data_IF_865953496632
#
_entry.id   IF_865953496632
#
_cell.length_a   1.000
_cell.length_b   1.000
_cell.length_c   1.000
_cell.angle_alpha   90.00
_cell.angle_beta   90.00
_cell.angle_gamma   90.00
#
_symmetry.space_group_name_H-M   'P 1'
#
loop_
_entity.id
_entity.type
_entity.pdbx_description
1 polymer ?
#
# COMPACT_ATOMS: atom_id res chain seq x y z
N UNK A 1 -53.20 15.70 -87.03
CA UNK A 1 -52.06 16.47 -86.14
C UNK A 1 -51.42 17.64 -86.40
N UNK A 2 -51.15 18.52 -86.09
CA UNK A 2 -50.11 19.85 -86.45
C UNK A 2 -49.11 19.73 -85.55
N UNK A 3 -47.82 19.66 -86.69
CA UNK A 3 -46.86 19.82 -86.47
C UNK A 3 -46.00 21.36 -86.81
N UNK A 4 -45.16 21.64 -85.60
CA UNK A 4 -44.22 23.22 -85.63
C UNK A 4 -42.74 22.34 -86.13
N UNK A 5 -42.38 22.99 -87.21
CA UNK A 5 -40.77 22.44 -87.28
C UNK A 5 -40.05 23.50 -87.76
N UNK A 6 -39.30 23.99 -86.59
CA UNK A 6 -38.58 25.45 -86.66
C UNK A 6 -37.49 25.47 -85.81
N UNK A 7 -36.68 25.88 -86.76
CA UNK A 7 -35.55 25.61 -85.49
C UNK A 7 -35.18 26.46 -83.73
N UNK A 8 -36.33 27.91 -83.67
CA UNK A 8 -36.17 28.74 -83.11
C UNK A 8 -37.52 29.60 -82.83
N UNK A 9 -38.11 29.28 -82.01
CA UNK A 9 -39.79 30.28 -81.37
C UNK A 9 -39.22 30.95 -80.22
N UNK A 10 -39.82 32.62 -80.97
CA UNK A 10 -39.63 33.73 -79.98
C UNK A 10 -41.04 34.02 -79.37
N UNK A 11 -41.04 35.15 -78.28
CA UNK A 11 -41.63 35.94 -77.83
C UNK A 11 -42.30 36.94 -79.32
N UNK A 12 -43.05 37.06 -79.20
CA UNK A 12 -44.37 38.32 -80.17
C UNK A 12 -43.31 39.65 -80.51
N UNK A 13 -42.43 39.99 -79.56
CA UNK A 13 -41.11 41.03 -79.47
C UNK A 13 -39.78 41.11 -80.07
N UNK A 14 -39.94 39.25 -80.63
CA UNK A 14 -38.48 39.28 -80.90
C UNK A 14 -37.15 38.44 -80.12
N UNK A 15 -37.50 39.46 -78.62
CA UNK A 15 -36.79 39.58 -78.14
C UNK A 15 -36.46 38.69 -76.61
N UNK A 16 -37.01 37.86 -76.86
CA UNK A 16 -37.12 36.61 -75.44
C UNK A 16 -37.84 35.48 -75.83
N UNK A 17 -37.68 34.27 -74.92
CA UNK A 17 -38.30 33.03 -74.74
C UNK A 17 -39.82 33.04 -75.29
N UNK A 18 -40.72 32.51 -75.82
CA UNK A 18 -42.03 32.04 -75.58
C UNK A 18 -42.65 31.88 -74.26
N UNK A 19 -44.07 32.65 -74.13
CA UNK A 19 -44.96 32.27 -72.77
C UNK A 19 -45.75 31.16 -73.10
N UNK A 20 -45.91 30.49 -72.09
CA UNK A 20 -46.70 28.92 -72.28
C UNK A 20 -47.35 29.32 -70.94
N UNK A 21 -48.60 30.20 -70.79
CA UNK A 21 -49.25 30.04 -69.40
C UNK A 21 -49.78 29.16 -69.07
N UNK A 22 -50.18 28.20 -70.12
CA UNK A 22 -51.11 27.24 -69.54
C UNK A 22 -50.12 26.05 -69.02
N UNK A 23 -49.15 26.17 -69.21
CA UNK A 23 -47.51 25.17 -69.16
C UNK A 23 -47.48 24.62 -70.21
N UNK A 24 -46.44 23.29 -70.78
CA UNK A 24 -45.90 22.76 -71.41
C UNK A 24 -45.92 21.00 -70.94
N UNK A 25 -46.34 20.73 -71.96
CA UNK A 25 -46.05 18.90 -71.45
C UNK A 25 -45.46 18.43 -72.55
N UNK A 26 -44.50 17.97 -72.35
CA UNK A 26 -43.36 17.32 -73.30
C UNK A 26 -43.14 16.13 -73.10
N UNK A 27 -43.30 14.68 -73.89
CA UNK A 27 -43.14 13.42 -73.98
C UNK A 27 -41.87 13.21 -74.06
N UNK A 28 -41.35 13.86 -74.85
CA UNK A 28 -40.14 13.44 -75.48
C UNK A 28 -39.01 13.81 -74.25
N UNK A 29 -37.86 14.24 -75.26
CA UNK A 29 -36.78 15.09 -74.01
C UNK A 29 -36.69 16.16 -74.19
N UNK A 30 -36.29 16.82 -73.20
CA UNK A 30 -36.22 18.27 -72.87
C UNK A 30 -34.67 18.79 -72.77
N UNK A 31 -33.65 19.36 -73.37
CA UNK A 31 -32.40 20.05 -73.29
C UNK A 31 -32.93 21.32 -73.11
N UNK A 32 -32.63 21.80 -71.93
CA UNK A 32 -32.15 23.15 -71.49
C UNK A 32 -30.69 23.06 -70.45
N UNK A 33 -30.35 24.57 -71.56
CA UNK A 33 -29.24 25.64 -70.70
C UNK A 33 -29.22 25.95 -69.48
N UNK A 34 -30.50 26.05 -68.92
CA UNK A 34 -31.04 26.09 -67.33
C UNK A 34 -31.98 26.05 -67.29
N UNK A 35 -32.30 25.65 -66.20
CA UNK A 35 -34.09 25.13 -65.59
C UNK A 35 -34.47 26.14 -63.94
N UNK A 36 -35.32 26.65 -63.88
CA UNK A 36 -35.50 27.52 -63.21
C UNK A 36 -36.98 27.17 -62.50
N UNK A 37 -37.53 27.02 -61.24
CA UNK A 37 -38.88 25.81 -61.40
C UNK A 37 -38.52 26.95 -59.75
N UNK A 38 -40.07 27.45 -59.78
CA UNK A 38 -40.30 28.69 -58.08
C UNK A 38 -41.59 27.40 -57.33
N UNK A 39 -41.83 26.41 -57.93
CA UNK A 39 -42.49 25.32 -57.43
C UNK A 39 -41.60 23.93 -57.75
N UNK A 40 -42.67 23.20 -57.01
CA UNK A 40 -41.72 21.43 -56.92
C UNK A 40 -41.57 20.98 -58.15
N UNK A 41 -40.65 20.48 -57.95
CA UNK A 41 -39.97 19.54 -58.75
C UNK A 41 -40.01 17.77 -58.55
N UNK A 42 -41.03 17.32 -59.32
CA UNK A 42 -41.08 15.46 -58.62
C UNK A 42 -40.06 14.36 -59.99
N UNK A 43 -39.39 14.24 -59.55
CA UNK A 43 -38.56 13.20 -60.86
C UNK A 43 -39.14 11.98 -60.42
N UNK A 44 -39.75 10.99 -61.45
CA UNK A 44 -40.88 9.81 -61.09
C UNK A 44 -38.99 8.71 -61.90
N UNK A 45 -38.26 8.91 -62.27
CA UNK A 45 -36.73 8.38 -62.56
C UNK A 45 -35.88 8.31 -61.56
N UNK A 46 -34.12 8.53 -61.87
CA UNK A 46 -33.25 8.85 -61.16
C UNK A 46 -32.69 10.07 -61.87
N UNK A 47 -31.90 10.76 -61.02
CA UNK A 47 -31.20 11.96 -61.19
C UNK A 47 -30.02 11.09 -61.52
N UNK A 48 -29.16 11.33 -62.65
CA UNK A 48 -27.44 11.13 -61.87
C UNK A 48 -26.25 11.94 -62.03
N UNK A 49 -25.13 11.07 -61.99
CA UNK A 49 -23.58 12.16 -61.36
C UNK A 49 -23.68 12.61 -62.87
N UNK A 50 -23.62 12.11 -64.11
CA UNK A 50 -23.64 13.23 -65.56
C UNK A 50 -24.62 14.11 -65.18
N UNK A 51 -25.47 14.33 -64.46
CA UNK A 51 -26.28 15.18 -64.78
C UNK A 51 -26.32 16.11 -63.70
N UNK A 52 -25.31 16.12 -62.52
CA UNK A 52 -25.69 16.80 -61.43
C UNK A 52 -24.06 16.79 -60.97
N UNK A 53 -23.42 18.05 -60.96
CA UNK A 53 -22.48 18.09 -60.12
C UNK A 53 -22.26 18.76 -59.21
N UNK A 54 -23.18 19.52 -58.52
CA UNK A 54 -23.53 20.13 -56.83
C UNK A 54 -25.33 20.32 -56.48
N UNK A 55 -25.61 19.79 -55.19
CA UNK A 55 -26.32 20.06 -54.87
C UNK A 55 -26.37 21.04 -53.37
N UNK A 56 -26.64 22.51 -53.92
CA UNK A 56 -26.68 23.07 -52.69
C UNK A 56 -28.31 23.29 -51.95
N UNK A 57 -28.70 22.88 -51.12
CA UNK A 57 -30.36 22.89 -50.47
C UNK A 57 -29.88 23.41 -48.98
N UNK A 58 -30.85 24.05 -48.73
CA UNK A 58 -31.21 24.71 -47.48
C UNK A 58 -32.07 24.12 -46.68
N UNK A 59 -32.91 22.98 -47.31
CA UNK A 59 -33.66 22.01 -46.73
C UNK A 59 -33.42 20.52 -46.00
N UNK A 60 -34.02 20.26 -46.01
CA UNK A 60 -33.47 18.09 -45.47
C UNK A 60 -33.69 17.56 -46.14
N UNK A 61 -33.00 16.49 -46.35
CA UNK A 61 -32.53 15.56 -47.62
C UNK A 61 -33.20 13.79 -46.34
N UNK A 62 -33.77 13.84 -47.24
CA UNK A 62 -34.89 12.40 -47.03
C UNK A 62 -34.35 11.27 -47.61
N UNK A 63 -33.25 9.99 -47.19
CA UNK A 63 -33.39 8.78 -48.24
C UNK A 63 -33.51 8.16 -47.48
N UNK A 64 -34.51 6.98 -48.53
CA UNK A 64 -35.14 5.64 -48.14
C UNK A 64 -34.16 4.67 -47.54
N UNK A 65 -33.15 4.42 -48.05
CA UNK A 65 -31.95 3.63 -48.02
C UNK A 65 -30.65 4.18 -47.42
N UNK A 66 -30.68 5.30 -46.74
CA UNK A 66 -29.40 6.57 -46.43
C UNK A 66 -28.89 6.58 -47.30
N UNK A 67 -28.18 7.39 -46.91
CA UNK A 67 -26.92 8.30 -47.95
C UNK A 67 -25.77 8.10 -48.11
N UNK A 68 -24.92 7.32 -49.25
CA UNK A 68 -23.86 7.41 -49.57
C UNK A 68 -22.35 8.40 -49.81
N UNK A 69 -22.09 8.29 -48.78
CA UNK A 69 -20.84 9.50 -49.15
C UNK A 69 -19.83 8.59 -49.76
N UNK A 70 -19.51 8.95 -50.98
CA UNK A 70 -18.53 8.09 -51.28
C UNK A 70 -16.95 8.54 -51.61
N UNK A 71 -16.71 10.31 -50.96
CA UNK A 71 -15.69 10.93 -50.74
C UNK A 71 -15.98 12.38 -50.15
N UNK A 72 -14.81 12.56 -49.50
CA UNK A 72 -14.41 14.43 -48.96
C UNK A 72 -15.32 14.01 -47.37
N UNK A 73 -15.91 13.20 -47.43
CA UNK A 73 -16.71 12.94 -45.98
C UNK A 73 -17.81 13.85 -45.73
N UNK A 74 -18.80 13.76 -44.27
CA UNK A 74 -19.64 14.73 -44.39
C UNK A 74 -19.25 15.53 -43.41
N UNK A 75 -19.35 16.88 -43.02
CA UNK A 75 -19.43 17.83 -42.09
C UNK A 75 -20.77 17.79 -41.77
N UNK A 76 -20.44 17.30 -40.20
CA UNK A 76 -22.40 16.96 -39.20
C UNK A 76 -22.27 18.03 -38.37
N UNK A 77 -22.84 18.96 -37.86
CA UNK A 77 -23.08 19.73 -37.15
C UNK A 77 -24.73 19.69 -36.14
N UNK A 78 -24.01 20.09 -35.22
CA UNK A 78 -25.04 19.29 -34.08
C UNK A 78 -24.83 17.83 -33.66
N UNK A 79 -25.94 17.46 -33.36
CA UNK A 79 -26.63 15.86 -32.92
C UNK A 79 -26.53 14.96 -33.91
N UNK A 80 -25.37 13.37 -34.07
CA UNK A 80 -25.91 13.07 -35.00
C UNK A 80 -26.64 11.41 -34.42
N UNK A 81 -27.26 10.79 -35.14
CA UNK A 81 -27.66 9.68 -34.19
C UNK A 81 -27.51 8.06 -34.99
N UNK A 82 -26.55 7.36 -34.61
CA UNK A 82 -26.67 6.37 -35.84
C UNK A 82 -27.67 4.81 -34.76
N UNK A 83 -28.56 4.39 -35.54
CA UNK A 83 -29.25 3.78 -34.83
C UNK A 83 -28.48 1.81 -34.80
N UNK A 84 -27.45 1.52 -35.35
CA UNK A 84 -26.48 0.58 -35.81
C UNK A 84 -24.87 0.84 -35.31
N UNK A 85 -24.22 -0.24 -35.86
CA UNK A 85 -22.91 0.22 -35.47
C UNK A 85 -22.14 1.07 -36.35
N UNK A 86 -21.02 2.12 -35.58
CA UNK A 86 -20.30 3.11 -36.53
C UNK A 86 -19.09 2.46 -36.88
N UNK A 87 -18.72 1.87 -37.72
CA UNK A 87 -17.43 1.34 -38.06
C UNK A 87 -16.60 2.55 -38.85
N UNK A 88 -15.51 2.66 -38.54
CA UNK A 88 -14.19 3.37 -39.28
C UNK A 88 -13.51 2.60 -40.00
N UNK A 89 -13.20 2.99 -41.19
CA UNK A 89 -11.61 1.70 -42.06
C UNK A 89 -10.66 1.88 -41.70
N UNK A 90 -10.35 0.53 -41.71
CA UNK A 90 -9.03 0.00 -41.01
C UNK A 90 -8.01 0.86 -41.22
N UNK A 91 -7.16 1.08 -40.34
CA UNK A 91 -6.35 2.37 -40.20
C UNK A 91 -6.59 3.71 -39.59
N UNK A 92 -7.98 3.83 -40.18
CA UNK A 92 -8.41 4.98 -39.12
C UNK A 92 -8.76 5.41 -37.94
N UNK A 93 -8.55 6.44 -37.09
CA UNK A 93 -8.56 6.66 -36.06
C UNK A 93 -10.04 7.73 -35.55
N UNK A 94 -10.88 7.29 -34.60
CA UNK A 94 -11.80 7.54 -34.09
C UNK A 94 -11.51 8.98 -33.37
N UNK A 95 -10.86 9.82 -34.17
CA UNK A 95 -10.49 11.55 -33.21
C UNK A 95 -11.85 11.84 -32.48
N UNK A 96 -12.42 11.98 -30.86
CA UNK A 96 -13.45 12.49 -30.41
C UNK A 96 -12.43 13.47 -29.80
N UNK A 97 -12.84 14.55 -29.46
CA UNK A 97 -12.19 16.20 -28.77
C UNK A 97 -13.97 16.60 -28.22
N UNK A 98 -14.34 16.77 -26.99
CA UNK A 98 -14.57 18.00 -26.30
C UNK A 98 -14.39 19.45 -26.08
N UNK A 99 -14.72 20.42 -27.19
CA UNK A 99 -14.20 21.38 -26.80
C UNK A 99 -15.07 22.30 -26.04
N UNK A 100 -13.98 22.50 -24.41
CA UNK A 100 -15.15 23.10 -23.70
C UNK A 100 -14.93 22.12 -22.01
N UNK A 101 -15.34 22.55 -21.33
CA UNK A 101 -15.30 21.49 -19.89
C UNK A 101 -16.41 20.29 -20.17
N UNK A 102 -16.78 19.78 -21.68
CA UNK A 102 -17.46 18.82 -21.33
C UNK A 102 -16.68 17.27 -21.37
N UNK A 103 -17.31 16.52 -20.62
CA UNK A 103 -16.59 14.82 -21.23
C UNK A 103 -17.13 14.14 -22.31
N UNK A 104 -16.15 13.66 -23.05
CA UNK A 104 -16.84 12.89 -23.80
C UNK A 104 -17.29 11.49 -22.70
N UNK A 105 -18.78 10.48 -22.95
CA UNK A 105 -19.51 9.81 -22.35
C UNK A 105 -19.39 8.94 -23.46
N UNK A 106 -19.07 8.01 -22.73
CA UNK A 106 -19.40 6.44 -23.49
C UNK A 106 -20.22 5.26 -22.67
N UNK A 107 -21.11 5.23 -22.71
CA UNK A 107 -22.41 4.55 -21.79
C UNK A 107 -22.83 3.51 -22.76
N UNK A 108 -22.98 2.37 -21.86
CA UNK A 108 -23.89 0.88 -23.12
C UNK A 108 -25.21 1.59 -21.77
N UNK A 109 -25.75 1.18 -22.59
CA UNK A 109 -27.39 1.19 -21.81
C UNK A 109 -27.78 -0.50 -21.23
N UNK A 110 -27.45 -1.07 -21.45
CA UNK A 110 -27.10 -2.56 -21.11
C UNK A 110 -26.80 -3.48 -20.33
N UNK A 111 -26.96 -4.01 -19.30
CA UNK A 111 -25.83 -4.51 -18.04
C UNK A 111 -24.95 -5.31 -18.06
N UNK A 112 -24.46 -5.95 -19.08
CA UNK A 112 -23.99 -6.58 -20.20
C UNK A 112 -22.62 -6.26 -20.69
N UNK A 113 -22.22 -5.39 -21.20
CA UNK A 113 -21.71 -4.80 -22.49
C UNK A 113 -20.24 -4.07 -21.82
N UNK A 114 -19.09 -4.20 -21.65
CA UNK A 114 -17.76 -3.43 -21.64
C UNK A 114 -17.37 -2.55 -23.12
N UNK A 115 -16.64 -1.28 -22.23
CA UNK A 115 -16.09 -0.82 -23.54
C UNK A 115 -15.08 -1.58 -23.72
N UNK A 116 -14.89 -2.09 -24.83
CA UNK A 116 -13.58 -3.13 -25.34
C UNK A 116 -12.90 -2.07 -26.92
N UNK A 117 -11.41 -2.31 -26.40
CA UNK A 117 -10.44 -2.00 -27.39
C UNK A 117 -9.79 -2.86 -28.19
N UNK A 118 -10.09 -3.77 -28.90
CA UNK A 118 -9.77 -4.89 -29.43
C UNK A 118 -8.80 -4.74 -30.57
N UNK A 119 -7.76 -5.10 -30.49
CA UNK A 119 -6.83 -5.76 -32.02
C UNK A 119 -7.76 -6.28 -33.16
N UNK A 120 -7.41 -6.00 -34.43
CA UNK A 120 -7.57 -6.64 -35.69
C UNK A 120 -7.89 -8.36 -35.38
N UNK A 121 -6.41 -8.62 -34.44
CA UNK A 121 -7.08 -10.16 -34.37
C UNK A 121 -7.99 -10.42 -33.59
N UNK A 122 -8.80 -9.86 -32.71
CA UNK A 122 -9.94 -9.65 -31.85
C UNK A 122 -8.64 -9.87 -30.76
N UNK A 123 -7.88 -9.86 -30.29
CA UNK A 123 -7.01 -9.80 -29.05
C UNK A 123 -7.80 -8.62 -28.21
N UNK A 124 -8.16 -9.15 -27.02
CA UNK A 124 -8.53 -7.60 -26.06
C UNK A 124 -6.67 -7.33 -25.56
N UNK A 125 -6.33 -6.40 -26.40
CA UNK A 125 -4.82 -5.73 -26.55
C UNK A 125 -5.31 -4.74 -24.94
N UNK A 126 -5.26 -4.85 -23.82
CA UNK A 126 -5.10 -4.37 -22.30
C UNK A 126 -5.44 -3.01 -22.43
N UNK A 127 -6.16 -2.71 -21.27
CA UNK A 127 -7.11 -1.40 -20.89
C UNK A 127 -6.07 -0.21 -21.01
N UNK A 128 -6.57 0.50 -22.06
CA UNK A 128 -6.47 1.99 -22.78
C UNK A 128 -4.91 2.72 -21.89
N UNK A 129 -3.83 2.79 -22.04
CA UNK A 129 -2.62 3.83 -21.74
C UNK A 129 -3.44 5.11 -20.91
N UNK A 130 -4.18 4.56 -19.94
CA UNK A 130 -4.88 5.39 -19.15
C UNK A 130 -3.72 6.99 -18.60
N UNK A 131 -3.11 7.73 -18.79
CA UNK A 131 -3.11 8.89 -18.78
C UNK A 131 -3.64 9.81 -18.07
N UNK A 132 -4.03 9.07 -16.56
CA UNK A 132 -5.16 9.55 -15.73
C UNK A 132 -4.01 10.48 -14.97
N UNK A 133 -4.72 11.69 -14.87
CA UNK A 133 -4.04 12.81 -13.65
C UNK A 133 -5.20 12.54 -12.27
N UNK A 134 -6.00 11.48 -12.57
CA UNK A 134 -6.46 11.04 -10.92
C UNK A 134 -6.50 9.34 -10.65
N UNK A 135 -7.56 9.68 -9.59
CA UNK A 135 -7.44 7.66 -9.28
C UNK A 135 -8.06 6.89 -10.29
N UNK A 136 -7.67 5.54 -10.44
CA UNK A 136 -7.96 4.39 -11.24
C UNK A 136 -9.20 3.67 -10.53
N UNK A 137 -10.74 3.60 -10.01
CA UNK A 137 -11.36 2.60 -9.47
C UNK A 137 -11.45 1.42 -10.30
N UNK A 138 -11.18 0.26 -9.60
CA UNK A 138 -10.88 -1.42 -10.38
C UNK A 138 -11.98 -1.76 -9.43
N UNK A 139 -13.19 -2.46 -9.54
CA UNK A 139 -14.10 -3.06 -9.15
C UNK A 139 -13.66 -4.84 -8.58
N UNK A 140 -12.70 -5.07 -9.40
CA UNK A 140 -12.06 -6.07 -8.97
C UNK A 140 -10.75 -6.55 -8.74
N UNK A 141 -10.11 -5.19 -8.24
CA UNK A 141 -9.01 -4.80 -8.10
C UNK A 141 -7.95 -4.26 -8.96
N UNK A 142 -6.67 -3.87 -9.07
CA UNK A 142 -5.70 -4.06 -10.46
C UNK A 142 -4.87 -4.65 -9.58
N UNK A 143 -4.78 -5.83 -10.98
CA UNK A 143 -3.84 -6.63 -10.87
C UNK A 143 -2.20 -5.85 -11.05
N UNK A 144 -1.07 -6.45 -10.74
CA UNK A 144 0.32 -5.88 -11.37
C UNK A 144 1.43 -6.77 -11.42
N UNK A 145 1.47 -6.74 -12.98
CA UNK A 145 2.09 -8.00 -13.08
C UNK A 145 3.59 -7.81 -12.64
N UNK A 146 4.46 -8.86 -12.91
CA UNK A 146 5.96 -8.91 -12.35
C UNK A 146 6.46 -8.27 -13.46
N UNK A 147 7.07 -6.86 -13.29
CA UNK A 147 8.46 -6.46 -13.99
C UNK A 147 7.55 -4.61 -14.52
N UNK A 148 6.44 -4.78 -14.35
CA UNK A 148 5.88 -3.38 -14.30
C UNK A 148 5.60 -2.46 -12.82
N UNK A 149 6.25 -1.09 -12.98
CA UNK A 149 5.90 -0.19 -12.02
C UNK A 149 4.23 0.25 -11.99
N UNK A 150 3.64 1.02 -10.98
CA UNK A 150 3.11 1.81 -10.48
C UNK A 150 3.76 3.42 -10.33
N UNK A 151 4.79 3.52 -11.30
CA UNK A 151 5.45 4.53 -10.89
C UNK A 151 5.98 5.65 -12.16
N UNK A 152 6.40 6.85 -12.22
CA UNK A 152 7.32 7.25 -13.22
C UNK A 152 8.23 6.58 -13.42
N UNK A 153 8.73 5.78 -14.24
CA UNK A 153 10.00 5.19 -14.45
C UNK A 153 11.03 4.60 -13.61
N UNK A 154 10.69 3.82 -12.69
CA UNK A 154 11.56 3.67 -11.63
C UNK A 154 10.92 4.09 -10.39
N UNK A 155 9.95 4.64 -10.14
CA UNK A 155 9.86 4.82 -8.96
C UNK A 155 9.17 3.95 -8.58
N UNK A 156 9.34 3.77 -6.79
CA UNK A 156 8.65 2.54 -6.21
C UNK A 156 7.90 2.79 -5.66
N UNK A 157 6.22 1.76 -5.69
CA UNK A 157 4.86 1.53 -5.47
C UNK A 157 4.74 2.86 -4.46
N UNK A 158 4.00 3.89 -4.03
CA UNK A 158 4.13 4.33 -2.61
C UNK A 158 2.56 3.99 -2.29
N UNK A 159 2.30 3.21 -1.38
CA UNK A 159 1.05 2.95 -1.00
C UNK A 159 0.35 4.09 -0.02
N UNK A 160 -0.73 4.84 -0.20
CA UNK A 160 -0.90 5.71 0.94
C UNK A 160 -2.12 4.90 1.65
N UNK A 161 -1.76 4.64 2.90
CA UNK A 161 -2.53 4.01 4.25
C UNK A 161 -2.07 3.64 5.20
N UNK A 162 -3.04 2.46 5.93
CA UNK A 162 -1.85 2.17 7.02
C UNK A 162 -1.72 0.55 6.64
N UNK A 163 -1.76 -0.19 5.97
CA UNK A 163 -0.93 -1.54 5.09
C UNK A 163 -1.85 -2.48 5.73
N UNK A 164 -2.99 -2.13 6.87
CA UNK A 164 -3.61 -3.20 7.07
C UNK A 164 -4.48 -4.50 5.80
N UNK A 165 -4.80 -4.15 5.15
CA UNK A 165 -5.55 -5.20 3.84
C UNK A 165 -3.97 -5.52 2.89
N UNK A 166 -2.99 -4.83 2.54
CA UNK A 166 -1.51 -5.66 2.18
C UNK A 166 -1.29 -7.17 3.29
N UNK A 167 -1.74 -8.14 2.23
CA UNK A 167 -1.73 -9.38 3.01
C UNK A 167 -0.58 -10.18 1.78
N UNK A 168 0.36 -11.15 2.45
CA UNK A 168 1.54 -12.02 1.37
C UNK A 168 2.76 -10.94 1.31
N UNK A 169 2.32 -9.69 2.07
CA UNK A 169 3.87 -8.67 1.66
C UNK A 169 4.87 -8.92 2.90
N UNK A 170 6.25 -9.43 2.68
CA UNK A 170 7.17 -9.30 3.87
C UNK A 170 7.13 -8.12 4.22
N UNK A 171 6.65 -7.56 5.34
CA UNK A 171 7.35 -6.13 5.71
C UNK A 171 7.90 -6.80 6.79
N UNK A 172 9.08 -6.67 7.20
CA UNK A 172 10.08 -6.58 8.53
C UNK A 172 10.20 -8.24 8.63
N UNK A 173 12.01 -8.00 8.38
CA UNK A 173 12.96 -9.02 9.01
C UNK A 173 12.48 -10.47 8.66
N UNK A 174 13.25 -11.14 7.39
CA UNK A 174 13.47 -12.72 7.16
C UNK A 174 13.93 -13.64 8.23
N UNK A 175 13.17 -14.34 8.89
CA UNK A 175 13.97 -15.29 10.17
C UNK A 175 14.26 -16.22 9.28
N UNK A 176 15.19 -16.66 8.86
CA UNK A 176 15.93 -18.07 8.40
C UNK A 176 16.73 -18.76 9.50
N UNK A 177 15.78 -19.95 9.45
CA UNK A 177 16.87 -21.21 10.02
C UNK A 177 17.69 -22.41 9.43
N UNK A 178 18.38 -22.96 9.47
CA UNK A 178 19.26 -23.83 8.84
C UNK A 178 19.05 -23.57 7.24
N UNK A 179 19.09 -22.29 6.83
CA UNK A 179 19.51 -21.55 5.25
C UNK A 179 17.65 -22.17 4.61
N UNK A 180 16.49 -22.61 5.34
CA UNK A 180 15.21 -22.14 5.46
C UNK A 180 14.56 -20.91 6.04
N UNK A 181 13.77 -20.71 5.36
CA UNK A 181 12.81 -19.23 5.90
C UNK A 181 11.50 -20.14 6.20
N UNK A 182 11.89 -19.26 7.35
CA UNK A 182 10.27 -20.20 8.57
C UNK A 182 9.03 -19.25 8.70
N UNK A 183 9.34 -18.09 8.59
CA UNK A 183 7.96 -16.75 8.28
C UNK A 183 8.43 -15.47 8.44
N UNK A 184 7.76 -14.44 6.97
CA UNK A 184 8.36 -13.42 7.42
C UNK A 184 7.03 -12.32 7.62
N UNK A 185 6.62 -12.23 9.19
CA UNK A 185 5.91 -10.98 9.38
C UNK A 185 5.98 -11.17 11.11
N UNK A 186 6.57 -10.75 11.51
CA UNK A 186 6.70 -10.99 13.29
C UNK A 186 6.72 -9.42 13.92
N UNK A 187 5.43 -9.05 13.88
CA UNK A 187 5.11 -7.21 13.96
C UNK A 187 5.69 -6.82 15.54
N UNK A 188 5.98 -7.61 16.74
CA UNK A 188 6.47 -7.48 18.15
C UNK A 188 7.05 -8.68 18.21
N UNK A 189 8.46 -8.13 19.15
CA UNK A 189 9.37 -9.11 19.49
C UNK A 189 9.10 -8.55 21.43
N UNK A 190 8.28 -8.81 22.15
CA UNK A 190 7.75 -8.38 23.76
C UNK A 190 8.81 -9.03 24.24
N UNK A 191 10.30 -8.22 24.50
CA UNK A 191 11.18 -8.63 26.12
C UNK A 191 10.45 -8.51 27.26
N UNK A 192 9.87 -9.40 28.30
CA UNK A 192 10.34 -8.97 29.93
C UNK A 192 11.55 -8.41 30.10
N UNK A 193 11.22 -7.33 31.76
CA UNK A 193 11.94 -7.57 31.87
C UNK A 193 13.28 -7.73 31.87
N UNK A 194 15.01 -7.31 31.58
CA UNK A 194 15.71 -7.98 31.52
C UNK A 194 16.55 -7.86 30.17
N UNK A 195 16.32 -7.60 29.21
CA UNK A 195 16.46 -7.03 27.51
C UNK A 195 16.96 -5.98 27.45
N UNK A 196 18.31 -5.04 27.22
CA UNK A 196 18.62 -3.93 26.66
C UNK A 196 18.42 -3.91 25.22
N UNK A 197 18.04 -3.34 24.95
CA UNK A 197 17.74 -2.86 23.58
C UNK A 197 18.53 -1.50 22.84
N UNK A 198 19.58 -1.52 21.93
CA UNK A 198 20.26 -0.71 21.51
C UNK A 198 19.80 -0.43 20.27
N UNK A 199 19.85 1.01 20.24
CA UNK A 199 19.65 1.36 18.93
C UNK A 199 20.94 1.89 18.42
N UNK A 200 21.73 1.87 17.47
CA UNK A 200 23.25 2.03 16.91
C UNK A 200 22.69 3.76 16.60
N UNK A 201 23.13 4.55 17.27
CA UNK A 201 22.73 5.85 17.39
C UNK A 201 23.79 6.68 16.03
N UNK A 202 25.03 5.85 15.83
CA UNK A 202 25.68 6.55 14.68
C UNK A 202 25.16 5.87 13.38
N UNK A 203 24.12 5.02 12.83
CA UNK A 203 23.66 4.25 11.73
C UNK A 203 21.88 4.07 11.70
N UNK A 204 21.37 5.43 11.64
CA UNK A 204 20.07 5.07 11.73
C UNK A 204 19.82 5.22 10.26
N UNK A 205 20.22 4.44 9.64
CA UNK A 205 19.59 3.79 8.43
C UNK A 205 19.14 1.98 8.61
N UNK A 206 19.55 1.45 9.05
CA UNK A 206 19.82 -0.29 9.65
C UNK A 206 18.54 -0.58 9.97
N UNK A 207 17.63 0.21 10.42
CA UNK A 207 16.11 -0.16 11.15
C UNK A 207 16.31 -2.21 11.99
N UNK A 208 17.81 -2.21 12.36
CA UNK A 208 17.96 -3.32 13.03
C UNK A 208 18.50 -2.74 14.66
N UNK A 209 17.93 -3.21 15.65
CA UNK A 209 18.30 -3.06 17.09
C UNK A 209 18.59 -4.01 17.53
N UNK A 210 20.06 -3.93 18.22
CA UNK A 210 20.53 -4.90 18.74
C UNK A 210 19.80 -5.59 19.99
N UNK A 211 19.93 -6.39 19.98
CA UNK A 211 18.89 -7.22 21.60
C UNK A 211 19.91 -7.73 21.98
N UNK A 212 20.28 -7.19 23.28
CA UNK A 212 21.28 -7.50 24.63
C UNK A 212 20.95 -8.10 25.53
N UNK A 213 20.23 -9.45 25.62
CA UNK A 213 19.68 -10.06 26.97
C UNK A 213 20.72 -10.58 27.76
N UNK A 214 21.13 -9.81 28.90
CA UNK A 214 21.74 -9.74 29.84
C UNK A 214 21.29 -10.85 31.14
N UNK A 215 21.34 -11.87 30.99
CA UNK A 215 20.59 -13.74 31.84
C UNK A 215 21.89 -13.95 32.68
N UNK A 216 22.54 -12.95 33.41
CA UNK A 216 23.20 -12.95 34.52
C UNK A 216 22.55 -12.60 35.67
N UNK A 217 23.53 -13.17 36.90
CA UNK A 217 23.09 -13.13 38.60
C UNK A 217 23.65 -11.62 38.76
N UNK A 218 23.23 -10.68 38.97
CA UNK A 218 23.63 -9.74 39.11
C UNK A 218 24.82 -9.78 40.81
N UNK A 219 25.62 -9.26 41.14
CA UNK A 219 26.61 -9.66 41.90
C UNK A 219 27.25 -8.11 42.45
N UNK A 220 27.22 -8.22 43.92
CA UNK A 220 28.54 -7.20 44.56
C UNK A 220 29.51 -7.90 45.58
N UNK A 221 30.44 -7.51 45.60
CA UNK A 221 31.54 -7.52 46.02
C UNK A 221 31.73 -6.39 47.36
N UNK A 222 32.13 -6.50 48.41
CA UNK A 222 32.46 -5.55 49.80
C UNK A 222 33.55 -6.26 50.73
N UNK A 223 34.24 -5.20 50.96
CA UNK A 223 35.53 -5.97 51.88
C UNK A 223 35.26 -4.34 53.40
N UNK A 224 34.39 -5.31 53.90
CA UNK A 224 33.93 -3.75 55.38
C UNK A 224 35.17 -3.45 56.12
N UNK A 225 35.32 -2.74 56.62
CA UNK A 225 35.73 -2.35 58.17
C UNK A 225 35.57 -3.47 59.28
N UNK A 226 36.37 -3.37 59.98
CA UNK A 226 36.46 -4.01 61.19
C UNK A 226 35.61 -3.09 62.14
N UNK A 227 34.37 -4.27 62.93
CA UNK A 227 33.16 -4.10 63.87
C UNK A 227 32.06 -3.03 63.02
N UNK A 228 31.99 -3.46 61.66
CA UNK A 228 30.54 -3.16 61.02
C UNK A 228 29.68 -3.60 61.08
N UNK A 229 28.26 -3.14 60.33
CA UNK A 229 27.31 -3.34 59.86
C UNK A 229 27.68 -3.68 58.19
N UNK A 230 27.25 -4.70 57.84
CA UNK A 230 27.10 -5.09 56.10
C UNK A 230 25.82 -5.25 55.99
N UNK A 231 24.91 -4.32 54.79
CA UNK A 231 23.50 -4.49 54.21
C UNK A 231 23.63 -4.85 53.13
N UNK A 232 22.90 -6.45 52.87
CA UNK A 232 22.85 -6.81 51.63
C UNK A 232 21.73 -6.74 51.11
N UNK A 233 22.05 -5.45 49.88
CA UNK A 233 20.80 -5.25 49.36
C UNK A 233 20.26 -5.57 48.07
N UNK A 234 19.41 -6.58 48.56
CA UNK A 234 18.90 -7.55 47.92
C UNK A 234 17.96 -7.08 46.57
N UNK A 235 17.86 -5.59 46.31
CA UNK A 235 17.21 -5.07 45.23
C UNK A 235 18.36 -4.66 44.00
N UNK A 236 19.29 -4.46 44.01
CA UNK A 236 20.49 -4.64 43.37
C UNK A 236 21.59 -5.63 42.97
N UNK A 237 21.30 -6.88 44.36
CA UNK A 237 22.09 -8.21 43.29
C UNK A 237 21.25 -9.70 44.16
N UNK A 238 21.76 -10.65 43.29
CA UNK A 238 21.39 -12.00 43.76
C UNK A 238 22.62 -12.54 44.82
N UNK A 239 23.76 -12.47 44.07
CA UNK A 239 24.77 -12.54 44.86
C UNK A 239 26.06 -11.55 45.08
N UNK A 240 25.95 -11.80 46.84
CA UNK A 240 27.19 -11.30 47.44
C UNK A 240 28.37 -12.02 47.73
N UNK A 241 29.52 -11.27 47.47
CA UNK A 241 30.71 -11.73 47.99
C UNK A 241 30.95 -11.03 49.17
N UNK A 242 31.86 -10.73 50.35
CA UNK A 242 31.92 -10.42 51.21
C UNK A 242 33.81 -10.89 51.99
N UNK A 243 34.50 -9.68 51.60
CA UNK A 243 35.66 -10.25 52.11
C UNK A 243 36.29 -9.30 53.62
N UNK A 244 36.19 -10.36 54.73
CA UNK A 244 35.92 -9.61 56.05
C UNK A 244 37.59 -9.36 56.37
N UNK A 245 37.80 -8.13 56.76
CA UNK A 245 38.90 -7.18 57.28
C UNK A 245 39.42 -8.26 58.68
N UNK A 246 38.71 -7.98 59.68
CA UNK A 246 38.67 -8.34 61.13
C UNK A 246 37.75 -7.99 62.03
N UNK A 247 37.88 -8.47 62.89
CA UNK A 247 36.62 -8.43 64.39
C UNK A 247 35.39 -8.68 63.95
N UNK A 248 34.43 -8.22 64.64
CA UNK A 248 33.05 -8.67 64.23
C UNK A 248 32.76 -7.81 63.06
N UNK A 249 31.55 -8.72 62.23
CA UNK A 249 30.77 -8.32 61.34
C UNK A 249 29.42 -8.62 60.94
N UNK A 250 28.73 -7.81 61.32
CA UNK A 250 27.08 -7.99 61.68
C UNK A 250 27.11 -8.09 60.23
N UNK A 251 25.96 -9.54 59.69
CA UNK A 251 25.23 -9.15 58.02
C UNK A 251 24.02 -8.98 58.15
N UNK A 252 23.44 -8.14 57.60
CA UNK A 252 21.98 -7.51 57.62
C UNK A 252 21.75 -7.36 56.34
N UNK A 253 20.13 -7.60 55.83
CA UNK A 253 19.76 -7.12 54.44
C UNK A 253 18.70 -5.94 54.47
N UNK A 254 18.56 -5.49 53.66
CA UNK A 254 17.62 -4.64 52.89
C UNK A 254 16.80 -5.07 51.66
N UNK A 255 15.72 -4.55 51.21
CA UNK A 255 15.40 -4.60 49.78
C UNK A 255 14.98 -6.15 49.31
N UNK A 256 14.89 -6.04 48.06
CA UNK A 256 14.10 -7.62 47.37
C UNK A 256 12.62 -7.78 47.09
N UNK A 257 12.51 -8.95 46.37
CA UNK A 257 11.27 -8.97 46.18
C UNK A 257 10.85 -10.46 47.33
N UNK A 258 9.84 -10.75 47.05
CA UNK A 258 9.48 -11.66 48.09
C UNK A 258 9.73 -13.33 46.64
N UNK A 259 10.13 -13.97 47.37
CA UNK A 259 10.31 -15.08 46.59
C UNK A 259 11.76 -15.29 45.74
N UNK A 260 12.52 -14.09 45.50
CA UNK A 260 13.69 -14.01 45.09
C UNK A 260 15.15 -15.07 45.77
N UNK A 261 15.68 -15.52 45.06
CA UNK A 261 16.86 -16.45 45.59
C UNK A 261 17.89 -15.41 45.70
N UNK A 262 18.68 -15.24 46.49
CA UNK A 262 20.36 -14.74 46.72
C UNK A 262 21.25 -15.86 47.47
N UNK A 263 22.11 -15.47 47.52
CA UNK A 263 23.51 -15.87 48.21
C UNK A 263 24.32 -14.98 48.91
N UNK A 264 24.86 -14.99 49.90
CA UNK A 264 26.80 -14.53 50.07
C UNK A 264 27.48 -15.32 49.99
N UNK A 265 28.54 -15.28 49.78
CA UNK A 265 29.62 -15.85 49.89
C UNK A 265 30.78 -14.66 51.31
N UNK A 266 31.13 -15.77 51.89
CA UNK A 266 31.94 -14.89 52.88
C UNK A 266 33.46 -15.08 53.31
N UNK A 267 34.38 -14.50 52.61
CA UNK A 267 35.51 -14.66 53.06
C UNK A 267 36.29 -14.42 54.17
N UNK A 268 36.77 -15.45 54.84
CA UNK A 268 37.76 -15.04 56.03
C UNK A 268 38.69 -13.95 55.24
N UNK A 269 39.62 -12.60 56.37
CA UNK A 269 40.91 -12.51 56.32
C UNK A 269 42.22 -13.47 55.67
N UNK A 270 42.73 -13.06 54.78
CA UNK A 270 44.02 -13.27 54.37
C UNK A 270 44.60 -14.26 55.56
N UNK A 271 44.87 -13.34 56.71
CA UNK A 271 45.53 -13.59 57.95
C UNK A 271 44.70 -13.45 58.92
N UNK A 272 44.70 -14.12 59.99
CA UNK A 272 43.25 -14.44 60.98
C UNK A 272 42.41 -14.33 61.02
N UNK A 273 40.88 -14.01 62.17
CA UNK A 273 39.60 -14.39 62.03
C UNK A 273 39.41 -13.18 62.12
N UNK A 274 37.77 -13.54 61.28
CA UNK A 274 36.65 -12.42 61.67
C UNK A 274 35.57 -12.88 62.23
N UNK A 275 34.84 -12.74 63.27
CA UNK A 275 33.34 -13.32 63.88
C UNK A 275 32.75 -12.87 62.70
N UNK A 276 31.86 -13.49 62.08
CA UNK A 276 30.79 -13.38 61.34
C UNK A 276 28.82 -13.51 62.28
N UNK A 277 28.52 -12.71 62.13
CA UNK A 277 27.18 -12.37 63.04
C UNK A 277 26.13 -12.09 61.56
N UNK A 278 24.69 -12.52 62.57
CA UNK A 278 23.45 -12.50 61.34
C UNK A 278 22.73 -11.64 62.22
N UNK A 279 21.61 -10.40 61.43
CA UNK A 279 20.98 -9.65 62.26
C UNK A 279 19.67 -11.01 62.17
N UNK A 280 18.74 -10.49 63.35
CA UNK A 280 17.09 -11.34 63.24
C UNK A 280 16.33 -11.43 61.87
N UNK A 281 16.73 -10.87 60.95
CA UNK A 281 16.74 -11.02 59.49
C UNK A 281 16.49 -12.03 58.68
N UNK A 282 17.77 -12.71 59.51
CA UNK A 282 18.23 -14.29 59.00
C UNK A 282 17.30 -15.57 59.41
N UNK A 283 16.26 -16.39 59.47
CA UNK A 283 15.79 -17.45 59.76
C UNK A 283 17.00 -18.54 59.16
N UNK A 284 17.27 -19.14 60.57
CA UNK A 284 17.77 -20.32 59.94
C UNK A 284 17.36 -21.69 60.20
N UNK A 285 17.69 -23.03 59.68
CA UNK A 285 16.55 -23.94 60.48
C UNK A 285 16.75 -24.47 62.14
N UNK A 286 17.66 -24.27 62.51
CA UNK A 286 17.63 -24.39 63.97
C UNK A 286 17.44 -23.47 64.46
N UNK A 287 17.20 -22.29 64.28
CA UNK A 287 17.27 -21.16 64.79
C UNK A 287 17.93 -20.22 65.76
N UNK A 288 19.13 -21.16 65.64
CA UNK A 288 20.01 -20.63 66.03
C UNK A 288 21.53 -19.97 64.42
N UNK A 289 22.19 -19.39 64.58
CA UNK A 289 23.39 -18.95 63.30
C UNK A 289 23.96 -19.91 62.83
N UNK A 290 24.20 -20.19 61.61
CA UNK A 290 25.37 -21.65 61.43
C UNK A 290 26.84 -21.08 61.77
N UNK A 291 27.29 -22.02 61.54
CA UNK A 291 28.94 -22.36 62.35
C UNK A 291 29.72 -21.65 60.94
N UNK A 292 30.12 -20.38 61.09
CA UNK A 292 30.86 -19.99 60.33
C UNK A 292 32.30 -20.50 60.27
N UNK A 293 33.18 -20.99 59.11
CA UNK A 293 34.68 -21.44 59.37
C UNK A 293 35.52 -20.23 60.02
N UNK A 294 36.27 -20.42 60.96
CA UNK A 294 37.32 -19.92 61.54
C UNK A 294 38.67 -20.24 60.78
N UNK A 295 39.16 -18.97 60.52
CA UNK A 295 40.82 -19.32 60.45
C UNK A 295 41.26 -18.43 58.89
N UNK A 296 42.72 -18.32 58.63
CA UNK A 296 42.86 -17.93 57.13
C UNK A 296 42.25 -18.08 55.90
N UNK A 297 41.70 -17.05 55.35
CA UNK A 297 41.36 -17.65 54.17
C UNK A 297 40.27 -19.04 54.01
N UNK A 298 39.67 -18.88 54.95
CA UNK A 298 38.01 -19.57 55.10
C UNK A 298 37.45 -19.22 53.96
N UNK A 299 36.20 -20.23 53.57
CA UNK A 299 35.06 -19.40 52.89
C UNK A 299 33.94 -20.51 53.10
N UNK A 300 33.01 -19.86 53.36
CA UNK A 300 31.50 -20.10 53.44
C UNK A 300 30.59 -19.22 52.31
N UNK A 301 29.80 -20.16 51.97
CA UNK A 301 28.49 -19.75 51.66
C UNK A 301 27.22 -19.99 52.14
N UNK A 302 26.26 -18.98 52.02
CA UNK A 302 24.54 -19.04 52.80
C UNK A 302 23.97 -18.71 51.64
N UNK A 303 22.83 -19.76 51.05
CA UNK A 303 21.58 -19.48 50.28
C UNK A 303 20.51 -19.21 50.70
N UNK A 304 19.96 -18.22 50.18
CA UNK A 304 18.57 -17.69 51.16
C UNK A 304 17.70 -17.29 49.99
N UNK A 305 16.68 -17.45 50.71
CA UNK A 305 15.26 -16.83 50.13
C UNK A 305 14.58 -16.09 50.68
N UNK A 306 13.77 -14.56 49.66
CA UNK A 306 13.17 -13.68 50.27
C UNK A 306 11.81 -14.25 51.37
N UNK A 307 11.32 -14.09 52.53
CA UNK A 307 10.43 -14.65 52.56
C UNK A 307 9.55 -13.85 52.88
N UNK A 308 9.88 -12.59 53.12
CA UNK A 308 8.60 -11.42 53.36
C UNK A 308 9.65 -9.94 53.02
N UNK A 309 8.59 -9.32 52.46
CA UNK A 309 8.94 -7.79 52.75
C UNK A 309 8.44 -6.54 53.10
N UNK A 310 8.95 -5.34 53.93
CA UNK A 310 7.85 -4.70 54.56
C UNK A 310 8.06 -3.90 55.82
N UNK A 311 7.60 -3.02 56.23
CA UNK A 311 8.02 -1.76 57.21
C UNK A 311 8.62 -2.49 58.28
N UNK A 312 8.57 -4.12 58.66
CA UNK A 312 9.25 -4.41 59.80
C UNK A 312 11.04 -4.81 58.94
N UNK A 313 11.05 -4.63 58.10
CA UNK A 313 12.54 -5.05 57.03
C UNK A 313 12.37 -6.46 56.59
N UNK A 314 13.05 -6.81 55.65
CA UNK A 314 13.28 -7.67 55.18
C UNK A 314 13.43 -9.48 55.47
N UNK A 315 12.67 -9.76 55.32
CA UNK A 315 13.10 -11.39 56.23
C UNK A 315 13.34 -12.63 55.34
N UNK A 316 14.26 -13.22 55.69
CA UNK A 316 15.27 -14.28 55.01
C UNK A 316 14.83 -15.89 55.45
N UNK A 317 14.67 -16.53 54.86
CA UNK A 317 14.80 -18.09 54.88
C UNK A 317 16.22 -18.44 54.44
N UNK A 318 17.47 -18.64 55.69
CA UNK A 318 18.63 -18.94 55.15
C UNK A 318 18.72 -20.43 55.16
N UNK A 319 19.86 -20.79 54.67
CA UNK A 319 20.37 -22.58 54.35
C UNK A 319 21.05 -22.19 55.89
N UNK A 320 21.40 -23.28 56.28
CA UNK A 320 22.50 -23.67 56.98
C UNK A 320 23.80 -23.50 56.20
N UNK A 321 24.91 -22.46 56.73
CA UNK A 321 25.75 -22.42 55.57
C UNK A 321 27.10 -23.71 55.35
N UNK A 322 27.69 -22.99 54.35
CA UNK A 322 28.15 -24.52 53.56
C UNK A 322 29.91 -24.02 54.18
N UNK A 323 30.94 -25.00 54.90
CA UNK A 323 31.83 -24.56 54.52
C UNK A 323 32.64 -25.46 53.71
N UNK A 324 33.48 -24.13 52.27
CA UNK A 324 33.90 -24.81 51.36
C UNK A 324 35.34 -25.22 51.79
N UNK A 325 36.46 -24.33 52.35
CA UNK A 325 37.30 -24.73 52.94
C UNK A 325 37.81 -23.96 53.68
#
# INVERSE_FOLDING_TARGET
MSQINVNNIKNRAGTGAPTLGNGVVVTGVVTATTGAFSGNVSIGGTLTYEDVTNIDAVGVVTARTGIKVLAGGANVVGASTFSSDTNFAAGKVLAVTSSGAGLIRIQNSSSADTIQLQGGDGSIRQVVNINSSGIVTAQQGIRIGAGQSIGSDGAAVVYYGDGSNLEGVVSGITLRQAGTTKNGSLTIVDFASGATITTDSNNASTGIATVSIVASIQSTASSPSANSEVTLDLSSAQHHDLTLTAGITTITCSGGTLGDSHSVVINQPSSGIATVGFSTYFLFPSGSTPSISEGSSKIDLISFVVKRVGAAGTQLLASAGLNYQ
#
